data_IF_524564071409
#
_entry.id   IF_524564071409
#
_cell.length_a   1.000
_cell.length_b   1.000
_cell.length_c   1.000
_cell.angle_alpha   90.00
_cell.angle_beta   90.00
_cell.angle_gamma   90.00
#
_symmetry.space_group_name_H-M   'P 1'
#
loop_
_entity.id
_entity.type
_entity.pdbx_description
1 polymer ?
#
# COMPACT_ATOMS: atom_id res chain seq x y z
N UNK A 1 7.89 -23.90 46.50
CA UNK A 1 8.24 -22.84 45.72
C UNK A 1 7.52 -22.77 44.07
N UNK A 2 6.31 -23.26 43.71
CA UNK A 2 6.14 -23.50 42.38
C UNK A 2 6.14 -22.26 41.30
N UNK A 3 6.61 -22.50 40.01
CA UNK A 3 7.21 -21.25 38.97
C UNK A 3 5.36 -20.89 38.64
N UNK A 4 5.36 -19.70 38.75
CA UNK A 4 4.63 -18.94 37.80
C UNK A 4 4.57 -19.08 36.51
N UNK A 5 4.41 -19.83 35.34
CA UNK A 5 4.53 -19.87 34.11
C UNK A 5 3.55 -18.51 33.70
N UNK A 6 4.33 -17.42 33.88
CA UNK A 6 4.16 -16.43 32.67
C UNK A 6 3.67 -16.37 30.85
N UNK A 7 2.52 -16.52 30.44
CA UNK A 7 2.41 -16.97 29.09
C UNK A 7 2.59 -15.79 28.30
N UNK A 8 3.12 -15.59 27.23
CA UNK A 8 3.07 -14.35 26.53
C UNK A 8 2.37 -14.87 24.93
N UNK A 9 1.46 -13.88 25.69
CA UNK A 9 0.43 -13.68 24.84
C UNK A 9 0.94 -13.06 23.13
N UNK A 10 0.62 -13.02 22.26
CA UNK A 10 1.76 -12.68 20.97
C UNK A 10 0.15 -12.16 19.68
N UNK A 11 0.54 -11.26 19.08
CA UNK A 11 -0.70 -10.00 18.31
C UNK A 11 0.45 -10.20 17.35
N UNK A 12 -0.36 -9.76 15.99
CA UNK A 12 0.47 -9.42 14.35
C UNK A 12 -0.79 -7.98 13.76
N UNK A 13 -0.09 -7.22 13.97
CA UNK A 13 -0.01 -5.95 12.61
C UNK A 13 -0.11 -6.08 11.47
N UNK A 14 -0.80 -6.67 10.68
CA UNK A 14 -1.33 -7.32 9.23
C UNK A 14 -1.83 -6.36 8.27
N UNK A 15 -1.40 -6.41 7.16
CA UNK A 15 -1.74 -5.75 6.02
C UNK A 15 -2.32 -7.08 4.94
N UNK A 16 -3.41 -6.41 4.14
CA UNK A 16 -3.29 -7.95 2.98
C UNK A 16 -4.17 -6.78 2.18
N UNK A 17 -3.99 -7.28 0.88
CA UNK A 17 -4.28 -6.33 -0.22
C UNK A 17 -4.97 -7.76 -1.42
N UNK A 18 -6.25 -6.75 -2.34
CA UNK A 18 -7.39 -6.94 -3.15
C UNK A 18 -7.30 -6.63 -3.88
N UNK A 19 -7.40 -6.85 -4.75
CA UNK A 19 -7.87 -5.97 -6.03
C UNK A 19 -8.51 -6.86 -7.07
N UNK A 20 -9.94 -6.24 -8.37
CA UNK A 20 -10.18 -6.99 -9.59
C UNK A 20 -9.32 -8.25 -10.70
N UNK A 21 -8.01 -7.57 -10.57
CA UNK A 21 -6.58 -7.97 -11.15
C UNK A 21 -6.15 -9.19 -10.05
N UNK A 22 -6.29 -8.63 -8.75
CA UNK A 22 -6.21 -10.06 -8.25
C UNK A 22 -6.93 -10.42 -6.92
N UNK A 23 -7.51 -11.06 -7.56
CA UNK A 23 -8.57 -11.84 -6.34
C UNK A 23 -8.60 -12.27 -5.09
N UNK A 24 -7.00 -12.75 -5.45
CA UNK A 24 -6.81 -13.72 -3.96
C UNK A 24 -6.04 -12.52 -3.24
N UNK A 25 -6.52 -12.76 -1.57
CA UNK A 25 -5.66 -12.03 -0.73
C UNK A 25 -4.34 -11.87 -0.76
N UNK A 26 -3.36 -10.88 -1.29
CA UNK A 26 -2.02 -10.85 -0.67
C UNK A 26 -1.79 -10.35 0.35
N UNK A 27 -0.93 -11.33 1.59
CA UNK A 27 -0.78 -10.93 2.49
C UNK A 27 0.85 -9.79 2.56
N UNK A 28 0.61 -8.38 2.41
CA UNK A 28 1.57 -7.50 2.53
C UNK A 28 2.23 -7.25 3.28
N UNK A 29 2.09 -7.43 4.69
CA UNK A 29 2.51 -7.76 5.85
C UNK A 29 2.27 -8.45 7.13
N UNK A 30 2.64 -9.08 7.87
CA UNK A 30 2.52 -9.42 8.87
C UNK A 30 3.33 -9.24 10.19
N UNK A 31 3.50 -8.31 11.08
CA UNK A 31 4.13 -7.90 12.08
C UNK A 31 4.19 -8.56 13.42
N UNK A 32 4.88 -9.58 14.14
CA UNK A 32 4.76 -9.78 15.66
C UNK A 32 4.68 -8.58 16.44
N UNK A 33 4.16 -8.58 17.29
CA UNK A 33 4.06 -8.08 18.46
C UNK A 33 3.25 -8.84 19.71
N UNK A 34 4.58 -8.98 20.98
CA UNK A 34 4.22 -9.52 21.82
C UNK A 34 3.44 -8.38 22.77
N UNK A 35 2.45 -9.35 23.30
CA UNK A 35 1.75 -8.09 24.12
C UNK A 35 2.34 -8.12 25.68
N UNK A 36 2.44 -6.96 26.67
CA UNK A 36 3.44 -7.29 27.77
C UNK A 36 2.74 -8.32 28.64
N UNK A 37 3.21 -9.04 29.08
CA UNK A 37 2.79 -9.63 30.75
C UNK A 37 1.99 -9.18 31.61
N UNK A 38 0.66 -9.92 32.23
CA UNK A 38 0.25 -9.45 33.90
C UNK A 38 0.54 -10.18 34.86
N UNK A 39 0.93 -8.74 35.56
CA UNK A 39 0.24 -7.51 35.51
C UNK A 39 1.27 -6.81 34.73
N UNK A 40 0.70 -5.85 34.51
CA UNK A 40 1.68 -4.72 33.22
C UNK A 40 1.90 -3.58 33.42
N UNK A 41 3.60 -3.38 33.97
CA UNK A 41 3.86 -1.77 34.31
C UNK A 41 4.08 -1.10 32.80
N UNK A 42 4.05 0.39 33.65
CA UNK A 42 3.67 1.58 32.73
C UNK A 42 5.24 1.45 31.39
N UNK A 43 6.32 0.77 32.13
CA UNK A 43 7.38 0.59 30.97
C UNK A 43 7.00 -0.51 30.17
N UNK A 44 6.48 -1.72 30.50
CA UNK A 44 6.39 -2.68 29.52
C UNK A 44 5.45 -2.31 28.73
N UNK A 45 4.25 -1.45 29.26
CA UNK A 45 3.18 -1.02 27.93
C UNK A 45 3.82 0.52 27.14
N UNK A 46 4.65 1.15 27.97
CA UNK A 46 5.70 2.17 27.03
C UNK A 46 6.54 1.69 25.78
N UNK A 47 6.98 0.37 26.10
CA UNK A 47 7.56 -0.21 25.49
C UNK A 47 6.86 -0.97 24.19
N UNK A 48 5.89 -1.32 24.51
CA UNK A 48 4.72 -2.32 23.47
C UNK A 48 4.43 -1.31 22.21
N UNK A 49 4.07 0.10 23.05
CA UNK A 49 3.10 1.48 22.75
C UNK A 49 4.50 2.43 21.36
N UNK A 50 5.74 2.11 21.68
CA UNK A 50 6.95 2.32 20.96
C UNK A 50 6.95 1.47 19.73
N UNK A 51 6.87 -0.01 20.17
CA UNK A 51 7.23 -1.14 19.36
C UNK A 51 6.08 -1.29 18.03
N UNK A 52 4.62 -0.91 18.24
CA UNK A 52 3.65 -0.83 17.92
C UNK A 52 3.78 0.15 17.27
N UNK A 53 3.84 1.68 17.16
CA UNK A 53 4.36 2.42 16.36
C UNK A 53 4.66 2.56 15.27
N UNK A 54 6.16 2.50 15.44
CA UNK A 54 7.47 2.01 14.72
C UNK A 54 6.93 0.85 14.03
N UNK A 55 6.35 -0.32 13.91
CA UNK A 55 5.62 -1.19 13.48
C UNK A 55 4.48 -0.84 12.19
N UNK A 56 4.11 0.31 13.07
CA UNK A 56 2.64 1.10 11.78
C UNK A 56 3.40 1.77 11.21
N UNK A 57 4.54 2.46 11.11
CA UNK A 57 5.09 3.84 10.24
C UNK A 57 6.15 2.65 9.01
N UNK A 58 6.63 1.70 9.44
CA UNK A 58 7.25 0.58 8.54
C UNK A 58 5.88 -0.30 7.58
N UNK A 59 4.72 -0.76 8.40
CA UNK A 59 3.52 -1.08 7.93
C UNK A 59 3.42 -0.27 6.72
N UNK A 60 2.98 1.50 6.25
CA UNK A 60 2.69 2.20 6.10
C UNK A 60 3.49 2.23 4.77
N UNK A 61 4.90 2.37 4.63
CA UNK A 61 5.69 2.55 4.25
C UNK A 61 5.64 1.40 3.03
N UNK A 62 5.27 0.48 3.92
CA UNK A 62 5.09 -0.70 2.88
C UNK A 62 4.36 -0.87 1.64
N UNK A 63 3.02 -0.19 2.25
CA UNK A 63 1.80 -0.06 1.85
C UNK A 63 2.15 0.88 0.49
N UNK A 64 2.84 1.66 1.06
CA UNK A 64 2.68 2.94 -0.38
C UNK A 64 3.57 2.30 -0.99
N UNK A 65 4.91 1.69 -1.02
CA UNK A 65 5.77 1.53 -1.74
C UNK A 65 5.25 0.18 -2.77
N UNK A 66 3.76 -0.65 -2.12
CA UNK A 66 3.54 -1.75 -2.76
C UNK A 66 1.99 -1.04 -3.90
N UNK A 67 1.82 -0.12 -3.53
CA UNK A 67 0.94 0.83 -3.98
C UNK A 67 1.52 1.42 -5.34
N UNK A 68 1.92 2.18 -5.02
CA UNK A 68 3.11 2.57 -6.08
C UNK A 68 3.57 2.01 -7.19
N UNK A 69 4.14 0.33 -6.49
CA UNK A 69 4.71 -0.06 -7.98
C UNK A 69 3.55 -0.81 -8.62
N UNK A 70 2.54 -1.28 -8.20
CA UNK A 70 1.45 -1.65 -8.33
C UNK A 70 0.65 -0.87 -9.47
N UNK A 71 0.20 0.74 -9.03
CA UNK A 71 0.09 2.04 -10.11
C UNK A 71 0.95 1.87 -11.36
N UNK A 72 2.18 1.77 -10.86
CA UNK A 72 3.16 2.25 -12.48
C UNK A 72 2.89 0.47 -13.51
N UNK A 73 3.17 -0.80 -12.49
CA UNK A 73 2.49 -1.74 -13.43
C UNK A 73 1.28 -1.73 -14.11
N UNK A 74 0.30 -0.88 -13.75
CA UNK A 74 -1.44 -0.74 -14.35
C UNK A 74 -0.91 0.03 -15.64
N UNK A 75 -0.18 1.24 -14.92
CA UNK A 75 0.08 2.18 -16.42
C UNK A 75 0.85 1.76 -17.25
N UNK A 76 1.58 0.90 -17.23
CA UNK A 76 2.30 0.20 -18.49
C UNK A 76 1.50 -1.06 -19.30
N UNK A 77 0.47 -1.72 -18.12
CA UNK A 77 -0.60 -2.77 -18.82
C UNK A 77 -1.44 -2.09 -20.11
N UNK A 78 -1.61 -0.83 -19.13
CA UNK A 78 -2.89 0.22 -19.87
C UNK A 78 -1.95 0.27 -21.14
N UNK A 79 -0.63 0.92 -21.54
CA UNK A 79 -0.24 1.54 -22.26
C UNK A 79 0.04 0.29 -23.45
N UNK A 80 0.74 -0.74 -22.67
CA UNK A 80 0.25 -2.05 -23.52
C UNK A 80 -0.54 -2.47 -24.44
N UNK A 81 -1.86 -2.42 -23.64
CA UNK A 81 -2.84 -3.04 -24.44
C UNK A 81 -3.43 -1.40 -25.48
N UNK A 82 -2.77 -0.54 -25.41
CA UNK A 82 -3.63 0.43 -26.34
C UNK A 82 -2.51 0.36 -27.70
N UNK A 83 -0.86 -0.30 -27.46
CA UNK A 83 -0.56 -0.78 -28.91
C UNK A 83 -0.78 -1.85 -29.60
N UNK A 84 -1.44 -3.17 -28.30
CA UNK A 84 -1.82 -4.03 -29.00
C UNK A 84 -3.20 -4.09 -29.80
N UNK A 85 -3.98 -3.46 -29.34
CA UNK A 85 -5.16 -3.40 -29.74
C UNK A 85 -6.05 -2.48 -31.09
N UNK A 86 -5.32 -2.29 -32.37
CA UNK A 86 -6.04 -1.34 -33.48
C UNK A 86 -6.99 -0.87 -33.37
N UNK A 87 -7.53 0.21 -32.79
CA UNK A 87 -8.72 0.99 -32.76
C UNK A 87 -9.51 1.28 -31.21
N UNK A 88 -9.20 2.65 -31.48
CA UNK A 88 -10.12 3.23 -30.42
C UNK A 88 -9.50 4.28 -29.67
N UNK A 89 -8.79 5.90 -30.19
CA UNK A 89 -8.67 6.89 -29.41
C UNK A 89 -8.18 6.34 -27.61
N UNK A 90 -7.06 6.52 -27.33
CA UNK A 90 -6.28 6.29 -26.18
C UNK A 90 -5.24 7.51 -26.66
N UNK A 91 -5.32 9.01 -25.86
CA UNK A 91 -4.66 9.82 -26.09
C UNK A 91 -2.75 9.38 -25.79
N UNK A 92 -2.32 9.52 -26.27
CA UNK A 92 -0.87 9.47 -26.87
C UNK A 92 -0.61 10.19 -25.14
N UNK A 93 -0.23 9.69 -24.18
CA UNK A 93 0.65 10.85 -23.05
C UNK A 93 1.74 11.40 -23.37
N UNK A 94 2.26 10.36 -24.44
CA UNK A 94 3.60 11.91 -24.68
C UNK A 94 3.42 12.92 -25.47
N UNK A 95 2.22 12.89 -26.02
CA UNK A 95 1.67 13.79 -27.11
C UNK A 95 0.49 14.75 -26.00
N UNK A 96 0.31 14.46 -24.99
CA UNK A 96 -0.17 15.32 -24.11
C UNK A 96 0.89 16.00 -23.21
N UNK A 97 2.24 15.33 -22.90
CA UNK A 97 3.18 15.86 -22.54
C UNK A 97 3.99 17.08 -22.92
N UNK A 98 3.55 17.07 -24.40
CA UNK A 98 4.59 18.24 -25.04
C UNK A 98 3.57 19.44 -25.31
N UNK A 99 2.30 19.11 -25.26
CA UNK A 99 1.20 20.10 -25.15
C UNK A 99 0.76 20.44 -23.96
N UNK A 100 1.28 20.58 -22.73
CA UNK A 100 1.17 20.64 -21.08
C UNK A 100 1.72 22.29 -21.03
N UNK A 101 0.90 23.32 -22.14
CA UNK A 101 0.82 25.13 -21.96
C UNK A 101 0.47 25.69 -23.46
N UNK A 102 -0.36 24.98 -24.02
CA UNK A 102 -1.28 25.75 -25.15
C UNK A 102 -2.34 25.70 -24.89
N UNK A 103 -3.16 26.45 -24.52
CA UNK A 103 -4.31 26.51 -24.29
C UNK A 103 -5.21 26.20 -25.86
N UNK A 104 -5.64 25.69 -25.95
CA UNK A 104 -6.12 24.92 -27.58
C UNK A 104 -7.73 26.27 -27.79
N UNK A 105 -7.39 27.11 -28.79
CA UNK A 105 -8.76 28.08 -28.49
C UNK A 105 -9.43 27.10 -29.58
N UNK A 106 -10.96 27.05 -27.93
CA UNK A 106 -12.14 26.32 -28.78
C UNK A 106 -12.51 27.43 -29.87
N UNK A 107 -12.48 26.57 -30.89
CA UNK A 107 -13.47 27.53 -32.60
C UNK A 107 -14.53 27.75 -32.65
N UNK A 108 -14.89 28.69 -31.87
CA UNK A 108 -16.04 29.71 -32.09
C UNK A 108 -15.87 29.78 -33.44
N UNK A 109 -16.37 29.23 -34.63
CA UNK A 109 -16.94 29.64 -36.18
C UNK A 109 -18.52 29.39 -35.63
N UNK A 110 -19.27 30.82 -35.65
CA UNK A 110 -20.77 31.14 -36.08
C UNK A 110 -21.11 30.33 -37.33
#
# INVERSE_FOLDING_TARGET
>A
MSPSTSSTTIVHLKATYTSPSTPTPQILSSTVLPLPSTPQSVESKTAYLRALRTATTALQDRINAYLTARMEQDARDVARRATQGGGGAVVDEADEEENYGEEVPENDDV
#
